data_IF_261138386458
#
_entry.id   IF_261138386458
#
_cell.length_a   1.000
_cell.length_b   1.000
_cell.length_c   1.000
_cell.angle_alpha   90.00
_cell.angle_beta   90.00
_cell.angle_gamma   90.00
#
_symmetry.space_group_name_H-M   'P 1'
#
loop_
_entity.id
_entity.type
_entity.pdbx_description
1 polymer ?
#
# COMPACT_ATOMS: atom_id res chain seq x y z
N UNK A 1 -8.97 -12.72 12.96
CA UNK A 1 -8.67 -11.88 11.86
C UNK A 1 -9.06 -12.12 10.88
N UNK A 2 -9.38 -10.68 10.03
CA UNK A 2 -9.78 -10.84 8.57
C UNK A 2 -9.58 -11.69 7.25
N UNK A 3 -7.85 -11.85 8.02
CA UNK A 3 -6.53 -12.36 6.96
C UNK A 3 -6.67 -13.81 6.67
N UNK A 4 -7.22 -14.39 7.99
CA UNK A 4 -7.31 -15.70 8.31
C UNK A 4 -8.68 -15.92 7.50
N UNK A 5 -10.14 -15.67 7.70
CA UNK A 5 -11.09 -15.68 7.19
C UNK A 5 -11.34 -15.50 5.54
N UNK A 6 -10.19 -15.20 5.34
CA UNK A 6 -10.45 -14.51 3.67
C UNK A 6 -8.75 -15.74 2.96
N UNK A 7 -8.13 -16.50 3.84
CA UNK A 7 -6.95 -17.05 3.51
C UNK A 7 -5.84 -16.05 2.45
N UNK A 8 -5.69 -15.27 2.94
CA UNK A 8 -4.79 -14.05 2.26
C UNK A 8 -3.65 -14.55 2.24
N UNK A 9 -2.54 -15.04 1.34
CA UNK A 9 -1.26 -15.76 1.34
C UNK A 9 -0.36 -14.17 1.33
N UNK A 10 -0.82 -12.79 1.34
CA UNK A 10 0.15 -11.66 1.41
C UNK A 10 0.38 -11.54 2.86
N UNK A 11 1.73 -11.11 3.43
CA UNK A 11 2.18 -11.11 4.54
C UNK A 11 1.42 -9.79 5.00
N UNK A 12 0.85 -9.77 5.95
CA UNK A 12 0.09 -8.79 6.73
C UNK A 12 0.03 -8.35 7.82
N UNK A 13 0.57 -6.87 8.14
CA UNK A 13 0.84 -6.38 8.94
C UNK A 13 -0.19 -5.79 9.89
N UNK A 14 -0.27 -5.67 11.17
CA UNK A 14 -0.55 -4.82 12.00
C UNK A 14 -0.38 -3.58 12.14
N UNK A 15 -0.08 -2.38 12.68
CA UNK A 15 0.87 -1.26 12.83
C UNK A 15 0.13 -1.29 14.51
N UNK A 16 1.23 -0.70 14.91
CA UNK A 16 1.32 -0.45 16.28
C UNK A 16 -0.04 0.66 16.81
N UNK A 17 -0.24 0.88 18.07
CA UNK A 17 -1.30 1.59 18.73
C UNK A 17 -1.11 3.23 18.69
N UNK A 18 0.25 3.37 18.64
CA UNK A 18 0.49 4.93 18.12
C UNK A 18 0.20 5.14 17.05
N UNK A 19 -0.64 4.74 15.84
CA UNK A 19 -0.84 5.23 14.76
C UNK A 19 0.49 5.94 13.72
N UNK A 20 1.91 5.48 14.51
CA UNK A 20 3.04 5.95 13.67
C UNK A 20 3.01 5.60 12.03
N UNK A 21 2.50 4.72 11.73
CA UNK A 21 2.49 4.02 10.19
C UNK A 21 1.04 4.97 9.13
N UNK A 22 0.19 5.36 10.02
CA UNK A 22 -1.08 6.28 9.75
C UNK A 22 -0.50 7.23 9.66
N UNK A 23 0.31 8.45 10.60
CA UNK A 23 0.52 9.09 10.17
C UNK A 23 1.50 9.68 9.13
N UNK A 24 3.07 8.48 9.42
CA UNK A 24 3.62 9.14 8.44
C UNK A 24 3.27 9.19 6.75
N UNK A 25 2.41 7.94 6.31
CA UNK A 25 2.08 7.48 5.38
C UNK A 25 0.56 7.96 4.71
N UNK A 26 -0.25 8.71 5.74
CA UNK A 26 -1.22 8.68 5.54
C UNK A 26 -2.28 8.04 4.09
N UNK A 27 -2.56 6.22 4.94
CA UNK A 27 -3.14 5.21 4.18
C UNK A 27 -4.90 5.61 3.93
N UNK A 28 -4.99 6.45 5.03
CA UNK A 28 -6.63 6.58 4.94
C UNK A 28 -7.82 6.89 4.25
N UNK A 29 -8.78 6.27 3.51
CA UNK A 29 -9.31 5.16 4.03
C UNK A 29 -8.76 3.76 3.61
N UNK A 30 -8.03 4.09 2.10
CA UNK A 30 -6.90 2.86 1.86
C UNK A 30 -6.38 3.52 0.49
N UNK A 31 -5.01 2.99 0.72
CA UNK A 31 -3.97 3.95 -0.26
C UNK A 31 -2.65 2.81 -0.92
N UNK A 32 -2.09 2.76 -1.68
CA UNK A 32 -1.33 1.68 -1.68
C UNK A 32 -0.40 2.83 -3.01
N UNK A 33 1.20 2.22 -2.68
CA UNK A 33 2.39 2.70 -2.52
C UNK A 33 3.29 1.91 -2.89
N UNK A 34 4.33 1.88 -3.85
CA UNK A 34 5.61 1.22 -4.26
C UNK A 34 6.60 2.28 -3.88
N UNK A 35 7.60 1.45 -3.73
CA UNK A 35 8.78 1.34 -2.95
C UNK A 35 9.65 1.35 -3.73
N UNK A 36 10.93 1.96 -4.17
CA UNK A 36 12.01 1.47 -4.72
C UNK A 36 13.24 1.09 -4.23
N UNK A 37 13.86 0.27 -5.19
CA UNK A 37 15.05 -0.62 -5.16
C UNK A 37 16.17 0.72 -3.60
N UNK A 38 15.99 2.29 -3.99
CA UNK A 38 16.75 3.28 -2.37
C UNK A 38 15.83 2.91 -2.23
N UNK A 39 14.50 2.83 -1.64
CA UNK A 39 13.95 2.62 -0.17
C UNK A 39 12.93 4.02 -0.27
N UNK A 40 12.75 4.62 -1.30
CA UNK A 40 12.13 5.56 -1.75
C UNK A 40 10.64 5.46 -2.58
N UNK A 41 9.68 6.07 -1.68
CA UNK A 41 8.12 5.96 -1.99
C UNK A 41 8.56 6.55 -3.46
N UNK A 42 8.13 5.73 -4.59
CA UNK A 42 8.18 6.08 -6.27
C UNK A 42 6.73 5.99 -6.98
N UNK A 43 5.61 5.44 -5.98
CA UNK A 43 4.43 5.67 -6.26
C UNK A 43 3.43 5.77 -5.11
N UNK A 44 2.61 7.04 -5.07
CA UNK A 44 1.73 7.19 -3.75
C UNK A 44 0.51 7.31 -4.66
N UNK A 45 -0.26 6.39 -4.39
CA UNK A 45 -1.91 6.36 -5.16
C UNK A 45 -2.90 7.37 -4.51
N UNK A 46 -3.71 7.61 -5.14
CA UNK A 46 -4.95 8.51 -4.66
C UNK A 46 -5.97 8.17 -3.29
N UNK A 47 -6.73 8.85 -2.94
CA UNK A 47 -7.27 7.92 -1.52
C UNK A 47 -8.72 6.88 -2.17
N UNK A 48 -8.35 6.11 -1.89
CA UNK A 48 -9.44 5.17 -2.01
C UNK A 48 -11.15 5.63 -1.14
N UNK A 49 -11.89 4.77 -1.10
CA UNK A 49 -12.39 3.97 -2.45
C UNK A 49 -12.01 5.07 -3.98
N UNK A 50 -12.42 5.97 -4.04
CA UNK A 50 -12.76 6.98 -5.13
C UNK A 50 -11.39 6.90 -6.31
N UNK A 51 -10.32 6.68 -5.73
CA UNK A 51 -8.96 7.03 -6.43
C UNK A 51 -8.28 5.32 -6.46
N UNK A 52 -8.98 4.59 -6.17
CA UNK A 52 -8.62 3.25 -5.64
C UNK A 52 -8.35 2.81 -7.46
N UNK A 53 -6.52 2.71 -8.12
CA UNK A 53 -6.61 2.74 -9.21
C UNK A 53 -5.60 1.22 -9.32
N UNK A 54 -5.69 -0.05 -9.27
CA UNK A 54 -5.35 -1.08 -9.78
C UNK A 54 -4.31 -1.21 -11.01
N UNK A 55 -4.80 -0.54 -12.03
CA UNK A 55 -4.21 -0.69 -13.49
C UNK A 55 -2.72 0.43 -12.99
N UNK A 56 -3.09 1.55 -12.55
CA UNK A 56 -1.90 2.27 -11.93
C UNK A 56 -0.94 2.23 -11.44
N UNK A 57 -1.22 1.43 -10.20
CA UNK A 57 -0.73 0.54 -9.12
C UNK A 57 0.54 0.01 -10.04
N UNK A 58 -0.29 -1.35 -10.79
CA UNK A 58 0.35 -2.47 -11.52
C UNK A 58 1.62 -2.14 -12.50
N UNK A 59 1.26 -1.18 -13.13
CA UNK A 59 2.39 0.00 -13.84
C UNK A 59 3.37 0.68 -13.29
N UNK A 60 2.87 0.94 -12.51
CA UNK A 60 3.89 1.41 -11.28
C UNK A 60 5.24 0.31 -11.01
N UNK A 61 4.38 -0.69 -10.27
CA UNK A 61 5.70 -1.76 -10.12
C UNK A 61 6.29 -2.11 -11.53
N UNK A 62 5.70 -2.19 -12.27
CA UNK A 62 6.44 -2.80 -13.73
C UNK A 62 7.81 -1.86 -13.62
N UNK A 63 7.33 -0.29 -13.61
CA UNK A 63 8.68 0.45 -13.96
C UNK A 63 9.47 0.41 -12.55
N UNK A 64 9.37 0.06 -11.68
CA UNK A 64 10.50 -0.49 -10.66
C UNK A 64 11.27 -1.21 -11.15
N UNK A 65 11.09 -2.46 -11.34
CA UNK A 65 11.67 -4.03 -12.22
C UNK A 65 12.62 -3.83 -13.01
N UNK A 66 12.13 -3.05 -13.65
CA UNK A 66 12.60 -2.69 -15.40
C UNK A 66 13.80 -2.14 -15.28
#
# INVERSE_FOLDING_TARGET
>A
SCTVGLQIQLPTLIEGIDNGIDDAYGPAPVRQYVRGKDGVVTYHGGAGPHFLDLDDWSEAIKSTIS
#
